data_IF_004480079332
#
_entry.id   IF_004480079332
#
_cell.length_a   1.000
_cell.length_b   1.000
_cell.length_c   1.000
_cell.angle_alpha   90.00
_cell.angle_beta   90.00
_cell.angle_gamma   90.00
#
_symmetry.space_group_name_H-M   'P 1'
#
loop_
_entity.id
_entity.type
_entity.pdbx_description
1 polymer ?
#
# COMPACT_ATOMS: atom_id res chain seq x y z
N UNK A 1 35.09 35.55 -6.03
CA UNK A 1 33.69 35.09 -5.97
C UNK A 1 33.16 35.01 -6.86
N UNK A 2 32.95 33.79 -7.32
CA UNK A 2 32.88 32.36 -8.02
C UNK A 2 32.26 31.67 -7.29
N UNK A 3 32.62 30.96 -5.83
CA UNK A 3 32.67 29.63 -5.23
C UNK A 3 31.37 29.98 -4.84
N UNK A 4 30.22 30.84 -4.81
CA UNK A 4 28.94 30.66 -4.35
C UNK A 4 28.10 29.98 -5.10
N UNK A 5 27.99 30.21 -6.32
CA UNK A 5 27.36 29.37 -7.00
C UNK A 5 27.51 27.96 -7.50
N UNK A 6 28.69 27.34 -7.57
CA UNK A 6 28.74 25.57 -7.49
C UNK A 6 28.18 25.20 -6.09
N UNK A 7 27.73 25.51 -5.00
CA UNK A 7 26.91 25.40 -3.89
C UNK A 7 25.22 25.23 -4.04
N UNK A 8 25.02 25.59 -4.78
CA UNK A 8 23.23 25.77 -4.91
C UNK A 8 22.52 24.56 -5.95
N UNK A 9 24.02 24.49 -6.85
CA UNK A 9 23.79 23.27 -8.02
C UNK A 9 24.11 21.86 -7.83
N UNK A 10 24.55 21.62 -6.50
CA UNK A 10 24.95 20.49 -6.11
C UNK A 10 23.48 19.85 -5.26
N UNK A 11 22.75 20.95 -4.79
CA UNK A 11 21.39 20.73 -4.20
C UNK A 11 20.55 20.07 -5.75
N UNK A 12 20.92 18.75 -6.20
CA UNK A 12 19.44 18.38 -6.47
C UNK A 12 17.93 18.69 -6.32
N UNK A 13 17.60 18.55 -6.76
CA UNK A 13 15.37 18.95 -5.94
C UNK A 13 15.63 17.95 -4.58
N UNK A 14 16.00 18.55 -2.93
CA UNK A 14 15.59 18.06 -2.07
C UNK A 14 13.76 17.03 -2.42
N UNK A 15 13.39 16.04 -2.83
CA UNK A 15 12.50 15.48 -2.54
C UNK A 15 12.58 15.64 -0.90
N UNK A 16 10.91 16.68 -1.08
CA UNK A 16 10.35 17.76 -0.28
C UNK A 16 10.15 16.29 0.42
N UNK A 17 11.22 15.27 1.66
CA UNK A 17 10.32 14.44 2.44
C UNK A 17 9.08 14.64 3.09
N UNK A 18 8.88 13.58 2.81
CA UNK A 18 7.17 13.72 3.61
C UNK A 18 7.05 13.65 4.89
N UNK A 19 6.77 14.88 5.37
CA UNK A 19 6.59 14.86 6.98
C UNK A 19 4.97 14.60 7.63
N UNK A 20 5.24 14.14 8.59
CA UNK A 20 3.98 13.17 9.39
C UNK A 20 2.32 14.14 9.37
N UNK A 21 2.49 15.50 9.40
CA UNK A 21 1.38 16.16 9.16
C UNK A 21 1.20 16.64 7.90
N UNK A 22 1.86 15.72 6.44
CA UNK A 22 2.17 15.93 5.41
C UNK A 22 1.40 14.95 5.05
N UNK A 23 1.30 13.51 5.62
CA UNK A 23 0.67 12.14 5.15
C UNK A 23 -0.76 12.69 4.51
N UNK A 24 -0.45 12.38 3.13
CA UNK A 24 -2.10 12.29 2.02
C UNK A 24 -3.11 11.58 2.56
N UNK A 25 -4.02 11.70 2.90
CA UNK A 25 -5.22 10.65 3.11
C UNK A 25 -5.41 9.77 1.97
N UNK A 26 -5.37 9.94 0.95
CA UNK A 26 -5.53 9.04 -0.19
C UNK A 26 -4.06 7.82 0.08
N UNK A 27 -3.02 7.84 0.48
CA UNK A 27 -2.02 7.19 0.54
C UNK A 27 -2.36 6.30 1.85
N UNK A 28 -3.02 7.38 3.03
CA UNK A 28 -2.58 6.94 4.22
C UNK A 28 -3.74 5.84 4.36
N UNK A 29 -5.08 5.95 3.60
CA UNK A 29 -6.05 4.64 3.54
C UNK A 29 -5.70 3.43 2.80
N UNK A 30 -5.20 3.52 1.67
CA UNK A 30 -4.83 2.41 1.04
C UNK A 30 -3.81 1.80 1.86
N UNK A 31 -2.69 2.53 2.83
CA UNK A 31 -1.71 1.94 3.17
C UNK A 31 -2.24 1.39 4.62
N UNK A 32 -3.21 1.68 5.05
CA UNK A 32 -4.00 1.48 6.18
C UNK A 32 -4.56 -0.05 5.92
N UNK A 33 -5.26 -0.12 4.50
CA UNK A 33 -5.62 -1.30 4.25
C UNK A 33 -5.24 -2.51 3.86
N UNK A 34 -3.77 -2.09 3.37
CA UNK A 34 -3.10 -2.90 3.59
C UNK A 34 -2.46 -3.75 4.27
N UNK A 35 -2.31 -3.17 5.57
CA UNK A 35 -1.81 -3.32 6.87
C UNK A 35 -2.81 -4.11 7.55
N UNK A 36 -4.03 -3.57 7.44
CA UNK A 36 -5.57 -4.40 7.63
C UNK A 36 -4.96 -5.62 7.34
N UNK A 37 -5.09 -5.99 6.26
CA UNK A 37 -5.04 -7.45 5.58
C UNK A 37 -3.62 -8.20 6.28
N UNK A 38 -2.20 -7.50 6.46
CA UNK A 38 -0.98 -8.44 6.65
C UNK A 38 -1.42 -8.82 8.30
N UNK A 39 -2.26 -7.46 9.45
CA UNK A 39 -2.63 -7.72 10.92
C UNK A 39 -3.06 -9.24 11.03
N UNK A 40 -4.20 -9.74 9.90
CA UNK A 40 -5.13 -10.75 10.36
C UNK A 40 -4.89 -12.37 10.76
N UNK A 41 -3.75 -12.26 10.79
CA UNK A 41 -2.74 -13.75 11.24
C UNK A 41 -1.90 -12.99 12.77
N UNK A 42 -2.36 -11.96 13.63
CA UNK A 42 -1.87 -11.65 14.65
C UNK A 42 -0.71 -11.67 14.44
N UNK A 43 0.45 -11.54 13.97
CA UNK A 43 1.50 -11.83 13.88
C UNK A 43 2.46 -11.14 12.21
N UNK A 44 2.05 -9.65 12.67
CA UNK A 44 2.53 -8.68 12.00
C UNK A 44 4.24 -8.62 11.94
N UNK A 45 4.80 -9.30 10.92
CA UNK A 45 6.72 -9.63 11.17
C UNK A 45 6.97 -8.64 10.89
N UNK A 46 8.12 -8.34 10.74
CA UNK A 46 9.35 -7.29 10.21
C UNK A 46 9.32 -7.55 8.90
N UNK A 47 9.35 -8.74 8.27
CA UNK A 47 9.31 -9.24 6.93
C UNK A 47 8.20 -8.77 5.87
N UNK A 48 7.32 -8.75 6.99
CA UNK A 48 6.03 -8.26 6.33
C UNK A 48 5.67 -7.00 6.16
N UNK A 49 6.10 -6.40 6.95
CA UNK A 49 6.55 -4.47 7.16
C UNK A 49 7.46 -4.19 6.23
N UNK A 50 8.41 -4.43 6.20
CA UNK A 50 9.75 -4.72 4.76
C UNK A 50 9.09 -4.62 3.09
N UNK A 51 8.12 -5.90 3.01
CA UNK A 51 7.81 -5.84 2.22
C UNK A 51 6.54 -4.76 1.68
N UNK A 52 5.95 -4.89 2.30
CA UNK A 52 4.75 -3.46 2.33
C UNK A 52 5.17 -2.23 2.18
N UNK A 53 6.36 -1.54 2.73
CA UNK A 53 7.37 -0.50 2.31
C UNK A 53 7.43 -0.90 0.92
N UNK A 54 8.17 -2.02 0.40
CA UNK A 54 9.00 -2.30 -0.99
C UNK A 54 7.68 -1.82 -1.85
N UNK A 55 6.67 -2.24 -1.86
CA UNK A 55 5.24 -2.49 -2.58
C UNK A 55 4.86 -0.63 -2.54
N UNK A 56 4.25 -0.19 -1.73
CA UNK A 56 4.43 1.24 -1.55
C UNK A 56 4.89 2.27 -2.04
N UNK A 57 6.49 1.73 -1.87
CA UNK A 57 7.29 2.70 -2.38
C UNK A 57 7.36 2.55 -3.96
N UNK A 58 7.19 1.32 -4.74
CA UNK A 58 6.94 1.25 -5.75
C UNK A 58 6.10 1.94 -6.33
N UNK A 59 4.67 1.62 -5.81
CA UNK A 59 3.09 2.45 -6.27
C UNK A 59 3.14 3.90 -6.65
N UNK A 60 3.72 4.52 -5.19
CA UNK A 60 3.46 5.76 -4.86
C UNK A 60 4.96 6.64 -5.14
N UNK A 61 5.93 5.88 -6.13
CA UNK A 61 7.10 6.41 -6.23
C UNK A 61 7.87 7.41 -5.12
N UNK A 62 7.91 6.68 -3.70
CA UNK A 62 8.33 7.61 -2.46
C UNK A 62 9.90 6.77 -1.86
N UNK A 63 10.54 7.59 -1.52
CA UNK A 63 11.79 7.28 -1.10
C UNK A 63 11.60 6.16 0.23
N UNK A 64 12.83 5.81 1.04
CA UNK A 64 12.54 5.04 2.31
C UNK A 64 11.93 5.31 3.32
N UNK A 65 12.83 7.09 3.19
CA UNK A 65 12.24 7.71 4.13
C UNK A 65 10.40 8.28 4.18
N UNK A 66 10.12 8.63 3.12
CA UNK A 66 8.50 8.66 2.97
C UNK A 66 8.18 7.27 3.15
N UNK A 67 8.80 6.51 2.60
CA UNK A 67 7.72 4.99 2.73
C UNK A 67 7.84 4.72 4.40
N UNK A 68 9.29 4.97 5.62
CA UNK A 68 9.18 4.52 6.93
C UNK A 68 7.81 5.43 7.81
N UNK A 69 7.72 6.74 6.75
CA UNK A 69 6.86 8.03 7.39
C UNK A 69 5.29 7.63 7.53
N UNK A 70 5.18 7.29 6.08
CA UNK A 70 3.73 6.83 5.60
C UNK A 70 3.69 5.36 6.26
N UNK A 71 4.09 4.32 6.28
CA UNK A 71 3.95 3.19 6.90
C UNK A 71 3.67 3.62 8.89
N UNK A 72 3.96 4.32 9.83
CA UNK A 72 3.89 4.27 10.67
C UNK A 72 2.81 5.04 10.87
N UNK A 73 2.14 6.17 10.15
CA UNK A 73 1.30 6.73 10.35
C UNK A 73 0.11 5.69 10.10
N UNK A 74 -0.32 4.76 9.11
CA UNK A 74 -0.79 3.78 8.49
C UNK A 74 -1.26 3.09 9.71
N UNK A 75 -0.05 2.55 10.50
CA UNK A 75 -0.10 1.66 11.90
C UNK A 75 -0.78 2.03 12.40
N UNK A 76 -0.70 3.43 12.73
CA UNK A 76 -0.88 4.03 13.95
C UNK A 76 -2.89 3.90 13.66
N UNK A 77 -3.06 4.41 12.43
CA UNK A 77 -4.72 4.35 11.76
C UNK A 77 -4.98 2.86 12.01
N UNK A 78 -4.19 2.16 11.42
CA UNK A 78 -5.08 0.53 11.56
C UNK A 78 -5.01 0.18 13.01
N UNK A 79 -4.53 0.56 13.52
CA UNK A 79 -4.51 0.07 15.13
C UNK A 79 -6.11 0.72 15.85
N UNK A 80 -6.01 1.70 15.34
CA UNK A 80 -7.31 2.38 16.15
C UNK A 80 -8.47 1.71 15.08
N UNK A 81 -9.17 0.69 16.10
CA UNK A 81 -10.01 -0.66 15.63
C UNK A 81 -12.00 -0.27 15.02
N UNK A 82 -11.41 -0.61 14.08
CA UNK A 82 -13.00 -0.63 12.81
C UNK A 82 -12.91 1.01 11.63
N UNK A 83 -11.53 1.17 11.19
CA UNK A 83 -11.50 1.96 10.39
C UNK A 83 -11.65 1.00 9.04
N UNK A 84 -11.81 0.37 8.47
CA UNK A 84 -11.98 -0.57 7.29
C UNK A 84 -13.21 0.32 6.39
N UNK A 85 -14.44 0.61 7.12
CA UNK A 85 -15.68 1.51 6.36
C UNK A 85 -15.34 3.54 5.82
N UNK A 86 -14.20 3.52 6.98
CA UNK A 86 -13.38 4.74 6.56
C UNK A 86 -12.49 4.72 5.66
N UNK A 87 -11.50 3.95 5.85
CA UNK A 87 -10.68 3.69 4.45
C UNK A 87 -11.12 3.48 3.44
N UNK A 88 -12.09 2.36 3.26
CA UNK A 88 -12.83 2.47 1.41
C UNK A 88 -13.46 3.39 1.22
N UNK A 89 -14.20 4.48 1.89
CA UNK A 89 -14.65 5.72 1.74
C UNK A 89 -13.87 6.72 1.47
N UNK A 90 -13.00 6.69 2.02
CA UNK A 90 -11.30 7.80 1.33
C UNK A 90 -11.52 6.97 -0.47
N UNK A 91 -11.13 5.75 -0.43
CA UNK A 91 -10.59 5.18 -1.14
C UNK A 91 -11.92 5.20 -2.65
N UNK A 92 -12.97 5.26 -2.11
CA UNK A 92 -14.16 5.74 -3.17
C UNK A 92 -14.02 7.12 -3.43
N UNK A 93 -13.94 8.08 -2.69
CA UNK A 93 -13.97 9.41 -3.28
C UNK A 93 -13.01 9.81 -3.47
N UNK A 94 -11.33 9.27 -3.82
CA UNK A 94 -10.54 9.60 -4.00
C UNK A 94 -9.43 8.74 -5.16
N UNK A 95 -9.96 7.53 -6.02
CA UNK A 95 -9.80 6.34 -6.45
C UNK A 95 -10.76 6.43 -7.55
N UNK A 96 -9.66 6.43 -8.80
CA UNK A 96 -10.69 5.80 -10.26
C UNK A 96 -10.96 4.68 -10.13
N UNK A 97 -11.83 3.80 -10.85
CA UNK A 97 -12.22 2.32 -10.90
C UNK A 97 -10.51 1.71 -11.25
N UNK A 98 -9.87 2.17 -12.55
CA UNK A 98 -8.45 1.39 -12.38
C UNK A 98 -7.82 1.98 -11.40
N UNK A 99 -7.03 2.81 -10.14
CA UNK A 99 -6.56 2.82 -9.23
C UNK A 99 -6.75 1.48 -8.21
N UNK A 100 -8.24 1.78 -8.13
CA UNK A 100 -9.13 0.50 -7.27
C UNK A 100 -8.87 -1.00 -7.44
N UNK A 101 -8.55 -1.04 -8.60
CA UNK A 101 -8.30 -2.59 -9.63
C UNK A 101 -7.36 -2.65 -9.09
N UNK A 102 -5.93 -1.59 -9.32
CA UNK A 102 -4.67 -1.50 -8.87
C UNK A 102 -4.01 -1.83 -7.42
N UNK A 103 -5.66 -1.26 -6.22
CA UNK A 103 -5.33 -1.70 -5.01
C UNK A 103 -5.40 -2.78 -4.50
N UNK A 104 -6.37 -3.45 -5.37
CA UNK A 104 -6.89 -4.83 -5.14
C UNK A 104 -5.40 -5.63 -5.44
N UNK A 105 -4.51 -5.62 -6.47
CA UNK A 105 -3.61 -5.87 -7.13
C UNK A 105 -2.65 -5.92 -5.25
N UNK A 106 -2.22 -4.52 -5.47
CA UNK A 106 -1.40 -4.58 -3.88
C UNK A 106 -1.79 -5.32 -3.12
N UNK A 107 -3.21 -5.23 -2.45
CA UNK A 107 -3.26 -6.20 -1.57
C UNK A 107 -3.39 -7.63 -1.16
N UNK A 108 -4.05 -8.40 -3.36
CA UNK A 108 -3.29 -9.54 -3.20
C UNK A 108 -1.81 -10.02 -3.22
N UNK A 109 -0.83 -8.83 -3.60
CA UNK A 109 0.78 -9.47 -3.31
C UNK A 109 1.68 -9.31 -1.90
N UNK A 110 0.09 -8.48 -1.24
CA UNK A 110 0.15 -8.73 0.41
C UNK A 110 -0.15 -10.25 0.94
N UNK A 111 -1.14 -11.01 0.53
CA UNK A 111 -1.47 -11.90 0.76
C UNK A 111 -0.64 -12.78 0.42
N UNK A 112 0.28 -13.10 -1.37
CA UNK A 112 0.59 -13.71 -1.67
C UNK A 112 2.70 -14.00 -1.09
N UNK A 113 2.52 -12.75 -0.18
CA UNK A 113 3.86 -12.37 0.61
C UNK A 113 4.06 -13.67 1.59
N UNK A 114 3.95 -14.57 2.17
CA UNK A 114 4.39 -15.26 3.11
C UNK A 114 4.26 -17.16 1.64
N UNK A 115 3.76 -16.83 0.92
CA UNK A 115 3.34 -17.92 -0.13
C UNK A 115 2.10 -18.83 0.56
N UNK A 116 1.43 -18.88 1.45
CA UNK A 116 0.43 -19.31 1.65
C UNK A 116 -0.91 -18.64 2.07
N UNK A 117 -1.95 -18.61 1.58
CA UNK A 117 -3.34 -17.88 1.37
C UNK A 117 -4.27 -18.72 1.96
N UNK A 118 -4.38 -17.95 3.19
CA UNK A 118 -5.77 -18.56 3.95
C UNK A 118 -7.67 -18.03 3.86
N UNK A 119 -8.35 -18.69 4.24
CA UNK A 119 -9.73 -18.35 3.90
C UNK A 119 -10.23 -17.53 4.03
N UNK A 120 -9.97 -16.99 5.75
CA UNK A 120 -9.92 -15.57 5.61
C UNK A 120 -9.65 -14.45 5.19
N UNK A 121 -8.04 -14.76 4.65
CA UNK A 121 -7.99 -13.62 3.98
C UNK A 121 -8.69 -13.14 2.84
N UNK A 122 -8.70 -13.91 1.83
CA UNK A 122 -9.64 -14.13 0.68
C UNK A 122 -11.14 -13.28 1.01
N UNK A 123 -11.22 -13.87 2.20
CA UNK A 123 -12.84 -13.28 2.81
C UNK A 123 -12.56 -11.92 2.96
N UNK A 124 -11.82 -11.26 3.61
CA UNK A 124 -11.17 -9.79 3.56
C UNK A 124 -11.14 -9.13 2.43
N UNK A 125 -10.51 -9.55 1.61
CA UNK A 125 -10.34 -9.34 0.21
C UNK A 125 -11.27 -8.89 -0.52
N UNK A 126 -12.11 -9.78 -0.64
CA UNK A 126 -14.00 -10.19 -1.01
C UNK A 126 -14.61 -9.25 -0.35
N UNK A 127 -14.00 -9.14 0.81
CA UNK A 127 -15.29 -7.86 1.91
C UNK A 127 -14.73 -6.20 1.17
N UNK A 128 -13.59 -6.25 0.96
CA UNK A 128 -12.71 -5.11 0.54
C UNK A 128 -12.63 -4.75 -1.10
N UNK A 129 -13.12 -5.43 -1.54
CA UNK A 129 -12.97 -5.16 -2.74
C UNK A 129 -14.82 -4.64 -3.13
N UNK A 130 -15.28 -5.44 -2.49
CA UNK A 130 -17.09 -5.08 -2.82
C UNK A 130 -17.18 -3.60 -2.34
N UNK A 131 -16.55 -3.65 -0.75
CA UNK A 131 -16.85 -1.83 -0.86
C UNK A 131 -16.11 -0.50 -1.04
N UNK A 132 -15.12 -1.23 -2.25
CA UNK A 132 -14.46 0.02 -2.93
C UNK A 132 -14.96 -0.59 -4.47
N UNK A 133 -15.92 -0.95 -4.60
CA UNK A 133 -16.99 -1.23 -6.11
C UNK A 133 -16.03 -1.61 -7.13
N UNK A 134 -15.12 -2.71 -6.80
CA UNK A 134 -14.29 -3.65 -7.69
C UNK A 134 -15.08 -4.69 -7.89
N UNK A 135 -15.70 -4.82 -9.63
CA UNK A 135 -15.95 -5.95 -10.11
C UNK A 135 -15.44 -7.44 -9.52
N UNK A 136 -16.56 -8.05 -8.83
CA UNK A 136 -16.00 -9.96 -9.33
C UNK A 136 -15.01 -10.45 -10.31
N UNK A 137 -15.02 -9.65 -11.61
CA UNK A 137 -14.45 -10.49 -12.29
C UNK A 137 -13.21 -9.59 -12.36
N UNK A 138 -13.17 -8.11 -12.15
CA UNK A 138 -12.02 -7.58 -12.16
C UNK A 138 -11.36 -7.84 -10.72
N UNK A 139 -11.50 -8.14 -9.72
CA UNK A 139 -11.22 -8.71 -8.48
C UNK A 139 -10.49 -10.29 -9.02
N UNK A 140 -11.35 -11.07 -9.52
CA UNK A 140 -10.24 -12.44 -10.09
C UNK A 140 -9.32 -12.05 -11.29
N UNK A 141 -9.13 -10.97 -12.35
CA UNK A 141 -8.15 -10.88 -13.14
C UNK A 141 -7.23 -9.86 -12.16
N UNK A 142 -7.30 -9.11 -11.06
CA UNK A 142 -6.60 -8.71 -10.46
C UNK A 142 -5.34 -9.78 -9.92
N UNK A 143 -6.59 -10.70 -8.99
CA UNK A 143 -5.99 -11.91 -8.55
C UNK A 143 -4.57 -12.95 -9.64
N UNK A 144 -5.62 -12.62 -11.01
CA UNK A 144 -4.84 -13.76 -11.58
C UNK A 144 -3.56 -13.48 -11.92
N UNK A 145 -3.47 -11.92 -12.26
CA UNK A 145 -2.20 -11.28 -12.52
C UNK A 145 -0.79 -11.25 -11.66
N UNK A 146 -1.47 -10.47 -10.50
CA UNK A 146 -0.51 -11.66 -9.34
C UNK A 146 0.12 -12.84 -9.29
N UNK A 147 -0.72 -13.56 -8.98
CA UNK A 147 -0.15 -14.90 -8.99
C UNK A 147 0.61 -15.18 -10.29
N UNK A 148 0.46 -14.75 -11.53
CA UNK A 148 1.29 -15.25 -12.59
C UNK A 148 2.82 -14.35 -12.17
N UNK A 149 2.49 -13.03 -11.37
CA UNK A 149 3.99 -12.33 -10.85
C UNK A 149 4.71 -12.94 -10.18
N UNK A 150 4.13 -13.80 -8.90
CA UNK A 150 4.62 -14.37 -7.98
C UNK A 150 5.26 -15.50 -8.33
N UNK A 151 4.05 -16.34 -8.49
CA UNK A 151 4.83 -17.55 -8.92
C UNK A 151 5.61 -17.76 -10.03
N UNK A 152 5.49 -16.72 -11.42
CA UNK A 152 6.60 -16.61 -12.09
C UNK A 152 7.75 -16.30 -12.41
N UNK A 153 8.12 -15.59 -10.98
CA UNK A 153 9.52 -15.06 -10.38
C UNK A 153 10.20 -16.02 -10.02
N UNK A 154 9.67 -17.38 -9.40
CA UNK A 154 10.39 -18.58 -8.75
C UNK A 154 10.78 -19.63 -9.82
N UNK A 155 11.01 -18.95 -11.07
CA UNK A 155 12.08 -19.76 -11.71
C UNK A 155 13.07 -19.58 -12.18
#
# INVERSE_FOLDING_TARGET
MLDRISALLSRGPAKSGMAKDQVPEKQLAAVALLIEVAYMDDDFEIVERSRIAELIGRYFDLDSSECDVLMEEAEAAARDSGQLYEFTRVINDNYSLEERVELMELLWEVVYADGEVHDMETGLLRKIGGLIYVSDKDRGFAQKRVAKRVVGGTA
#
